data_IF_033302307335
#
_entry.id   IF_033302307335
#
_cell.length_a   1.000
_cell.length_b   1.000
_cell.length_c   1.000
_cell.angle_alpha   90.00
_cell.angle_beta   90.00
_cell.angle_gamma   90.00
#
_symmetry.space_group_name_H-M   'P 1'
#
loop_
_entity.id
_entity.type
_entity.pdbx_description
1 polymer ?
#
# COMPACT_ATOMS: atom_id res chain seq x y z
N UNK A 1 8.89 10.39 -19.28
CA UNK A 1 8.74 10.98 -18.16
C UNK A 1 9.41 10.25 -16.95
N UNK A 2 10.74 10.99 -16.48
CA UNK A 2 11.72 9.72 -15.76
C UNK A 2 11.10 9.67 -14.41
N UNK A 3 11.41 8.19 -14.10
CA UNK A 3 10.66 7.37 -13.09
C UNK A 3 10.94 8.57 -11.94
N UNK A 4 8.91 8.73 -11.37
CA UNK A 4 8.71 9.44 -10.02
C UNK A 4 9.60 8.93 -8.68
N UNK A 5 9.94 7.87 -8.74
CA UNK A 5 10.81 6.91 -7.46
C UNK A 5 12.11 7.58 -7.30
N UNK A 6 12.73 8.10 -8.79
CA UNK A 6 13.92 8.54 -8.93
C UNK A 6 14.04 9.89 -8.69
N UNK A 7 12.70 10.52 -8.31
CA UNK A 7 13.17 12.12 -8.25
C UNK A 7 13.42 12.71 -7.07
N UNK A 8 14.61 13.91 -7.57
CA UNK A 8 15.74 13.71 -6.43
C UNK A 8 15.07 14.42 -5.09
N UNK A 9 13.93 14.80 -5.03
CA UNK A 9 13.09 15.06 -3.70
C UNK A 9 12.49 13.68 -2.62
N UNK A 10 12.20 12.92 -3.76
CA UNK A 10 11.93 11.49 -3.54
C UNK A 10 13.15 10.58 -2.67
N UNK A 11 14.11 10.52 -3.63
CA UNK A 11 15.75 10.00 -3.43
C UNK A 11 16.47 10.37 -2.03
N UNK A 12 15.90 11.80 -1.85
CA UNK A 12 16.27 12.76 -0.38
C UNK A 12 15.91 12.29 0.67
N UNK A 13 14.44 11.97 0.50
CA UNK A 13 13.62 11.48 1.76
C UNK A 13 14.07 9.88 1.70
N UNK A 14 13.70 9.37 0.94
CA UNK A 14 14.31 7.55 1.07
C UNK A 14 15.92 7.77 1.44
N UNK A 15 16.76 8.06 1.44
CA UNK A 15 18.03 8.32 1.86
C UNK A 15 18.00 8.41 3.34
N UNK A 16 17.15 9.58 3.41
CA UNK A 16 17.35 10.43 5.04
C UNK A 16 16.63 9.06 5.87
N UNK A 17 14.87 8.46 6.00
CA UNK A 17 14.30 8.58 6.63
C UNK A 17 14.26 6.94 5.85
N UNK A 18 14.23 6.41 5.03
CA UNK A 18 13.82 4.82 4.66
C UNK A 18 15.02 3.95 4.40
N UNK A 19 16.16 3.95 5.19
CA UNK A 19 17.66 3.24 4.15
C UNK A 19 17.07 2.17 4.36
N UNK A 20 15.99 1.04 4.73
CA UNK A 20 15.86 -0.13 5.02
C UNK A 20 14.98 -0.50 3.40
N UNK A 21 14.68 0.26 2.88
CA UNK A 21 13.80 0.16 1.52
C UNK A 21 14.66 -0.46 0.45
N UNK A 22 14.69 -1.69 0.79
CA UNK A 22 15.67 -2.62 -0.55
C UNK A 22 14.79 -4.09 -0.46
N UNK A 23 15.46 -5.11 -1.25
CA UNK A 23 15.17 -5.86 -1.65
C UNK A 23 14.81 -7.02 -0.15
N UNK A 24 15.21 -6.78 1.33
CA UNK A 24 15.53 -8.05 1.97
C UNK A 24 14.44 -7.20 3.06
N UNK A 25 13.58 -5.85 3.10
CA UNK A 25 12.91 -5.53 3.82
C UNK A 25 11.77 -6.37 4.08
N UNK A 26 11.26 -6.80 5.09
CA UNK A 26 10.47 -7.88 5.04
C UNK A 26 9.23 -6.91 5.92
N UNK A 27 7.67 -7.80 5.24
CA UNK A 27 6.38 -6.83 5.41
C UNK A 27 5.91 -6.71 6.32
N UNK A 28 6.33 -7.38 7.58
CA UNK A 28 5.83 -7.42 8.64
C UNK A 28 7.06 -5.89 9.62
N UNK A 29 8.49 -5.53 8.71
CA UNK A 29 9.34 -4.31 9.36
C UNK A 29 8.07 -3.13 8.68
N UNK A 30 7.59 -3.45 7.25
CA UNK A 30 7.15 -2.62 6.62
C UNK A 30 5.86 -1.56 6.96
N UNK A 31 4.91 -2.97 8.21
CA UNK A 31 3.83 -2.54 8.66
C UNK A 31 4.34 -1.72 10.06
N UNK A 32 5.82 -2.10 10.56
CA UNK A 32 6.32 -0.85 11.58
C UNK A 32 6.62 0.08 11.13
N UNK A 33 7.35 0.46 10.20
CA UNK A 33 7.06 1.78 9.42
C UNK A 33 6.07 2.40 8.86
N UNK A 34 5.37 1.72 8.83
CA UNK A 34 3.94 2.29 9.00
C UNK A 34 3.06 2.61 10.38
N UNK A 35 3.71 1.96 11.28
CA UNK A 35 3.09 2.68 12.67
C UNK A 35 3.65 3.80 13.17
N UNK A 36 4.84 4.12 12.94
CA UNK A 36 5.80 5.06 13.53
C UNK A 36 6.95 5.71 12.20
N UNK A 37 5.85 6.30 10.99
CA UNK A 37 6.46 7.08 10.00
C UNK A 37 7.73 8.36 10.25
N UNK A 38 8.74 8.05 10.04
CA UNK A 38 9.92 9.28 10.16
C UNK A 38 9.56 10.37 9.42
N UNK A 39 9.33 11.25 9.88
CA UNK A 39 9.26 12.66 9.21
C UNK A 39 10.25 13.83 9.78
N UNK A 40 11.11 14.48 8.96
CA UNK A 40 12.13 15.20 9.54
C UNK A 40 11.37 16.61 10.40
N UNK A 41 11.63 17.48 11.28
CA UNK A 41 11.63 18.89 11.84
C UNK A 41 12.36 19.83 11.35
N UNK A 42 11.68 20.90 10.64
CA UNK A 42 12.48 22.62 10.82
C UNK A 42 13.07 22.85 11.38
N UNK A 43 13.83 22.36 12.93
CA UNK A 43 14.58 22.63 13.64
C UNK A 43 15.34 21.57 13.86
N UNK A 44 15.22 20.39 12.72
CA UNK A 44 16.48 18.78 13.55
C UNK A 44 15.44 18.16 14.44
N UNK A 45 16.14 16.91 14.19
CA UNK A 45 15.60 15.62 14.74
C UNK A 45 14.04 15.10 13.66
N UNK A 46 13.72 14.15 14.47
CA UNK A 46 12.71 13.34 13.50
C UNK A 46 11.47 13.00 14.15
N UNK A 47 10.38 13.63 14.26
CA UNK A 47 9.28 12.99 14.58
C UNK A 47 8.86 11.55 14.00
N UNK A 48 8.30 10.19 15.01
CA UNK A 48 7.32 9.71 13.89
C UNK A 48 6.24 9.61 14.16
N UNK A 49 5.01 9.40 12.97
CA UNK A 49 3.58 9.51 13.06
C UNK A 49 2.90 8.10 13.03
N UNK A 50 1.76 8.06 12.77
CA UNK A 50 1.36 6.73 12.36
C UNK A 50 0.17 6.63 11.51
N UNK A 51 0.43 5.98 10.08
CA UNK A 51 -0.62 5.72 9.21
C UNK A 51 -1.77 4.96 9.55
N UNK A 52 -2.67 5.07 10.27
CA UNK A 52 -3.33 3.84 10.79
C UNK A 52 -5.06 4.16 10.28
N UNK A 53 -5.08 5.34 9.61
CA UNK A 53 -6.53 6.22 9.32
C UNK A 53 -6.82 6.69 8.14
N UNK A 54 -7.58 6.36 6.79
CA UNK A 54 -7.46 7.20 5.87
C UNK A 54 -8.91 7.02 5.48
N UNK A 55 -9.46 7.38 4.55
CA UNK A 55 -10.67 7.44 3.73
C UNK A 55 -10.48 7.28 2.61
N UNK A 56 -10.95 5.67 2.05
CA UNK A 56 -10.57 5.20 1.07
C UNK A 56 -11.77 5.94 -0.32
N UNK A 57 -11.20 5.86 -0.87
CA UNK A 57 -11.49 6.23 -2.64
C UNK A 57 -11.06 7.64 -3.39
N UNK A 58 -11.37 7.80 -4.53
CA UNK A 58 -11.19 8.70 -5.62
C UNK A 58 -12.13 9.67 -5.50
N UNK A 59 -12.68 10.37 -4.24
CA UNK A 59 -14.12 11.28 -4.54
C UNK A 59 -13.19 13.05 -4.75
N UNK A 60 -14.10 13.65 -5.16
CA UNK A 60 -14.01 15.56 -5.29
C UNK A 60 -13.24 15.90 -4.04
N UNK A 61 -13.51 15.23 -2.95
CA UNK A 61 -13.28 16.55 -1.82
C UNK A 61 -11.28 15.52 -1.54
N UNK A 62 -11.54 14.54 -1.77
CA UNK A 62 -9.44 14.06 -1.78
C UNK A 62 -8.83 15.21 -2.89
N UNK A 63 -9.29 15.12 -4.23
CA UNK A 63 -8.58 15.97 -4.92
C UNK A 63 -8.61 17.44 -4.89
N UNK A 64 -9.73 18.22 -3.65
CA UNK A 64 -9.62 19.35 -3.61
C UNK A 64 -8.52 19.82 -2.60
N UNK A 65 -8.66 18.77 -1.60
CA UNK A 65 -7.49 18.88 -0.68
C UNK A 65 -6.01 18.76 -1.38
N UNK A 66 -5.95 17.93 -1.79
CA UNK A 66 -4.59 17.99 -2.35
C UNK A 66 -3.94 18.82 -3.31
N UNK A 67 -5.16 19.30 -3.95
CA UNK A 67 -4.83 20.54 -4.66
C UNK A 67 -4.69 21.97 -4.18
N UNK A 68 -5.65 21.77 -2.72
CA UNK A 68 -5.79 23.39 -1.75
C UNK A 68 -4.02 23.08 -1.14
N UNK A 69 -3.30 21.66 -1.05
CA UNK A 69 -2.03 21.80 -0.11
C UNK A 69 -1.32 21.85 -1.12
N UNK A 70 -0.99 21.29 -1.92
CA UNK A 70 -0.21 21.58 -2.99
C UNK A 70 -0.04 22.69 -3.47
N UNK A 71 -1.33 23.70 -3.55
CA UNK A 71 -1.28 25.26 -3.85
C UNK A 71 -0.40 26.05 -2.71
N UNK A 72 -0.82 25.67 -1.69
CA UNK A 72 -0.33 26.45 -0.27
C UNK A 72 1.19 26.21 -0.33
N UNK A 73 2.01 24.78 -0.28
CA UNK A 73 3.02 24.62 -0.39
C UNK A 73 4.23 25.27 -1.80
N UNK A 74 3.47 25.25 -3.02
CA UNK A 74 3.79 25.83 -4.04
C UNK A 74 4.40 27.34 -4.03
N UNK A 75 3.62 27.84 -3.07
CA UNK A 75 3.73 29.45 -2.91
C UNK A 75 4.52 29.77 -1.78
N UNK A 76 4.37 29.11 -0.60
CA UNK A 76 5.60 29.11 0.63
C UNK A 76 6.88 29.38 0.12
N UNK A 77 7.50 30.27 0.17
CA UNK A 77 8.83 30.94 0.51
C UNK A 77 9.92 29.85 0.72
N UNK A 78 9.80 29.16 1.97
CA UNK A 78 10.69 28.54 3.28
C UNK A 78 10.89 27.08 1.75
N UNK A 79 9.71 26.71 1.26
CA UNK A 79 9.39 25.54 0.30
C UNK A 79 10.39 25.63 -0.79
N UNK A 80 10.00 27.02 -1.67
CA UNK A 80 10.80 27.37 -2.63
C UNK A 80 12.13 27.86 -2.89
N UNK A 81 12.27 27.39 -1.37
CA UNK A 81 14.28 27.49 -1.43
C UNK A 81 15.03 26.13 -1.80
N UNK A 82 14.12 25.31 -1.71
CA UNK A 82 14.51 23.88 -1.90
C UNK A 82 13.58 23.70 -3.73
N UNK A 83 14.95 23.54 -4.41
CA UNK A 83 14.40 23.60 -6.10
C UNK A 83 14.13 22.17 -6.34
N UNK A 84 14.50 21.04 -5.44
CA UNK A 84 14.02 19.29 -5.95
C UNK A 84 12.02 19.31 -5.22
N UNK A 85 12.64 20.00 -3.50
CA UNK A 85 10.56 19.79 -3.38
C UNK A 85 10.12 20.41 -4.34
N UNK A 86 10.08 21.99 -5.23
CA UNK A 86 9.48 22.49 -5.85
C UNK A 86 9.08 21.58 -6.89
N UNK A 87 9.99 21.38 -7.80
CA UNK A 87 10.39 20.61 -8.84
C UNK A 87 9.02 19.56 -8.79
N UNK A 88 9.11 18.99 -7.58
CA UNK A 88 8.02 17.67 -7.44
C UNK A 88 6.84 18.21 -7.17
N UNK A 89 6.45 19.06 -6.72
CA UNK A 89 5.09 19.75 -6.75
C UNK A 89 5.02 20.07 -7.89
N UNK A 90 5.82 20.51 -8.87
CA UNK A 90 5.27 21.16 -9.96
C UNK A 90 4.61 20.13 -11.10
N UNK A 91 5.81 19.17 -11.04
CA UNK A 91 5.40 17.96 -11.91
C UNK A 91 4.43 16.59 -11.21
N UNK A 92 4.22 16.19 -10.02
CA UNK A 92 3.90 15.34 -9.59
C UNK A 92 2.49 15.59 -8.90
N UNK A 93 1.92 16.22 -9.33
CA UNK A 93 0.16 16.53 -9.05
C UNK A 93 -0.49 15.09 -9.36
N UNK A 94 -0.59 14.24 -9.75
CA UNK A 94 -1.40 12.69 -9.76
C UNK A 94 -0.74 12.32 -8.35
N UNK A 95 0.48 12.27 -8.46
CA UNK A 95 1.11 11.52 -7.28
C UNK A 95 -0.06 12.16 -5.80
N UNK A 96 0.22 13.40 -5.64
CA UNK A 96 0.25 14.04 -4.79
C UNK A 96 -1.33 13.54 -3.92
N UNK A 97 -2.04 13.35 -5.31
CA UNK A 97 -3.22 13.12 -5.12
C UNK A 97 -3.79 12.03 -4.60
N UNK A 98 -2.47 11.11 -4.93
CA UNK A 98 -2.61 9.52 -4.60
C UNK A 98 -2.02 9.39 -3.29
N UNK A 99 -2.02 10.41 -2.57
CA UNK A 99 -1.57 10.32 -0.78
C UNK A 99 -2.83 10.68 -0.33
N UNK A 100 -4.02 11.20 -0.72
CA UNK A 100 -5.03 11.50 -0.48
C UNK A 100 -6.08 10.46 -0.97
N UNK A 101 -5.84 9.49 -1.77
CA UNK A 101 -6.49 8.22 -2.31
C UNK A 101 -6.49 6.64 -1.95
N UNK A 102 -5.40 7.11 -0.32
CA UNK A 102 -4.71 5.42 -0.36
C UNK A 102 -3.52 4.94 -0.91
N UNK A 103 -3.10 5.48 -2.09
CA UNK A 103 -2.25 5.04 -2.90
C UNK A 103 -0.99 5.38 -3.15
N UNK A 104 -0.32 6.32 -1.99
CA UNK A 104 1.17 6.95 -2.03
C UNK A 104 2.12 5.82 -1.37
N UNK A 105 3.46 6.54 -1.83
CA UNK A 105 4.56 5.76 -1.09
C UNK A 105 4.62 6.36 -0.06
N UNK A 106 5.11 5.51 0.96
CA UNK A 106 5.55 6.01 2.64
C UNK A 106 6.59 7.41 2.33
N UNK A 107 7.33 7.52 1.09
CA UNK A 107 8.51 8.49 0.73
C UNK A 107 7.05 10.31 0.80
N UNK A 108 6.73 9.95 -0.08
CA UNK A 108 5.38 10.71 -0.89
C UNK A 108 5.00 11.15 0.31
N UNK A 109 4.25 10.71 1.26
CA UNK A 109 3.78 10.61 2.76
C UNK A 109 4.44 11.50 3.44
N UNK A 110 6.11 11.47 3.72
CA UNK A 110 6.73 11.83 4.74
C UNK A 110 6.95 12.94 3.78
N UNK A 111 7.51 12.87 2.59
CA UNK A 111 7.90 14.46 1.84
C UNK A 111 6.71 15.26 2.48
N UNK A 112 5.71 15.17 1.73
CA UNK A 112 4.45 16.22 1.90
C UNK A 112 3.73 16.68 3.64
N UNK A 113 4.30 15.98 4.60
CA UNK A 113 4.51 16.17 6.02
C UNK A 113 5.72 16.87 6.60
N UNK A 114 6.54 16.47 5.79
CA UNK A 114 8.00 17.88 5.92
C UNK A 114 7.80 18.71 5.26
N UNK A 115 7.17 19.20 4.31
CA UNK A 115 7.08 20.23 3.59
C UNK A 115 5.75 21.19 4.13
N UNK A 116 5.18 20.65 4.58
CA UNK A 116 3.35 21.34 5.36
C UNK A 116 4.52 21.29 7.10
N UNK A 117 5.00 21.09 7.97
CA UNK A 117 5.50 21.61 8.53
C UNK A 117 6.42 22.45 8.30
N UNK A 118 7.38 22.41 7.11
CA UNK A 118 8.29 23.20 6.61
C UNK A 118 7.76 24.69 6.23
N UNK A 119 6.46 24.98 5.82
CA UNK A 119 5.43 25.98 5.62
C UNK A 119 4.55 26.34 6.40
N UNK A 120 4.80 25.87 7.41
CA UNK A 120 3.89 26.64 8.55
C UNK A 120 2.73 26.10 8.48
N UNK A 121 1.88 25.33 7.86
CA UNK A 121 0.86 24.63 7.48
C UNK A 121 0.09 23.75 8.88
N UNK A 122 1.02 23.16 9.39
CA UNK A 122 1.04 22.51 10.72
C UNK A 122 2.02 22.46 11.25
N UNK A 123 1.91 22.21 12.76
CA UNK A 123 2.59 21.83 14.38
C UNK A 123 3.06 20.74 14.27
N UNK A 124 3.90 20.20 14.66
CA UNK A 124 4.96 19.04 15.46
C UNK A 124 4.11 18.22 15.95
N UNK A 125 3.31 19.07 16.84
CA UNK A 125 2.38 18.19 17.87
C UNK A 125 0.99 18.05 17.52
N UNK A 126 0.26 18.90 16.22
CA UNK A 126 -0.69 18.36 15.63
C UNK A 126 -0.30 17.71 14.27
N UNK A 127 0.92 17.29 14.11
CA UNK A 127 0.56 16.90 12.79
C UNK A 127 -0.04 14.97 12.62
N UNK A 128 0.04 14.23 13.82
CA UNK A 128 -0.78 13.11 13.52
C UNK A 128 -2.01 13.39 13.36
N UNK A 129 -2.93 14.59 14.04
CA UNK A 129 -4.32 15.00 13.92
C UNK A 129 -4.75 15.27 12.90
N UNK A 130 -3.78 16.40 12.47
CA UNK A 130 -3.79 16.96 10.94
C UNK A 130 -3.45 15.91 9.81
N UNK A 131 -2.82 14.60 9.52
CA UNK A 131 -2.95 13.72 8.74
C UNK A 131 -4.11 12.80 8.81
N UNK A 132 -4.66 12.44 10.09
CA UNK A 132 -5.80 11.48 10.30
C UNK A 132 -6.78 12.00 10.11
N UNK A 133 -7.12 13.77 10.24
CA UNK A 133 -8.53 14.23 10.46
C UNK A 133 -8.46 15.05 9.47
N UNK A 134 -7.66 16.19 8.99
CA UNK A 134 -7.42 17.10 8.51
C UNK A 134 -7.39 17.29 7.25
N UNK A 135 -6.04 16.30 6.68
CA UNK A 135 -6.25 15.56 5.20
C UNK A 135 -6.49 14.32 5.32
N UNK A 136 -6.42 13.57 5.72
CA UNK A 136 -7.00 12.37 5.80
C UNK A 136 -5.81 11.38 4.67
N UNK A 137 -4.77 11.60 4.77
CA UNK A 137 -3.60 11.00 4.48
C UNK A 137 -3.24 9.73 4.77
N UNK A 138 -3.35 8.48 3.59
CA UNK A 138 -3.23 7.03 4.73
C UNK A 138 -2.77 6.43 3.06
N UNK A 139 -3.21 5.03 3.28
CA UNK A 139 -3.31 3.73 2.78
C UNK A 139 -4.58 3.13 2.52
N UNK A 140 -5.10 2.43 1.69
CA UNK A 140 -5.85 1.12 1.88
C UNK A 140 -5.21 0.13 1.79
N UNK A 141 -5.38 -0.69 1.72
CA UNK A 141 -5.21 -2.50 1.85
C UNK A 141 -4.24 -2.57 0.15
N UNK A 142 -5.18 -1.91 -0.82
CA UNK A 142 -4.02 -1.59 -2.21
C UNK A 142 -2.79 -0.95 -1.81
N UNK A 143 -3.00 0.25 -1.87
CA UNK A 143 -1.66 1.35 -1.36
C UNK A 143 -0.88 0.61 -0.92
N UNK A 144 -1.02 0.32 0.65
CA UNK A 144 -0.81 -0.65 1.27
C UNK A 144 0.53 -1.93 0.48
N UNK A 145 0.41 -2.42 -0.27
CA UNK A 145 0.47 -3.36 -1.00
C UNK A 145 1.65 -3.04 -1.68
N UNK A 146 0.99 -2.24 -2.94
CA UNK A 146 1.78 -1.52 -4.02
C UNK A 146 2.73 -0.48 -3.20
N UNK A 147 2.91 0.20 -2.01
CA UNK A 147 3.89 1.19 -1.05
C UNK A 147 5.02 -0.20 -1.04
N UNK A 148 4.30 -1.71 -0.22
CA UNK A 148 5.53 -2.17 0.20
C UNK A 148 6.43 -2.82 -1.20
N UNK A 149 5.80 -3.46 -2.29
CA UNK A 149 6.30 -4.17 -3.59
C UNK A 149 7.03 -2.52 -4.44
N UNK A 150 6.68 -1.29 -3.61
CA UNK A 150 7.87 -0.70 -4.25
C UNK A 150 8.94 -0.17 -3.60
N UNK A 151 8.78 -0.21 -1.91
CA UNK A 151 10.08 -0.79 -1.70
C UNK A 151 11.03 -1.44 -2.03
N UNK A 152 10.73 -2.44 -1.97
CA UNK A 152 11.31 -3.77 -2.04
C UNK A 152 11.57 -4.10 -3.42
N UNK A 153 11.22 -2.78 -4.62
CA UNK A 153 12.11 -2.58 -5.79
C UNK A 153 11.05 -3.82 -6.74
N UNK A 154 10.27 -3.64 -6.55
CA UNK A 154 9.02 -5.02 -7.99
C UNK A 154 8.80 -3.85 -8.58
N UNK A 155 8.20 -2.52 -8.05
CA UNK A 155 7.30 -1.72 -8.53
C UNK A 155 7.62 -0.51 -9.05
N UNK A 156 9.17 -0.02 -9.72
CA UNK A 156 9.76 0.98 -10.06
C UNK A 156 9.14 2.01 -10.74
N UNK A 157 8.39 1.20 -12.36
CA UNK A 157 8.26 2.39 -13.06
C UNK A 157 6.73 2.68 -12.79
N UNK A 158 5.52 2.06 -12.32
CA UNK A 158 4.49 1.44 -12.20
C UNK A 158 3.71 1.40 -10.60
N UNK A 159 4.05 2.12 -10.21
CA UNK A 159 3.76 2.55 -7.95
C UNK A 159 2.16 1.69 -8.26
N UNK A 160 0.98 1.75 -8.95
CA UNK A 160 -0.11 1.35 -9.07
C UNK A 160 -0.54 0.58 -9.81
N UNK A 161 -0.55 -0.98 -9.05
CA UNK A 161 -1.36 -1.99 -9.50
C UNK A 161 -2.84 -2.19 -8.75
N UNK A 162 -3.75 -3.04 -9.95
CA UNK A 162 -5.00 -3.27 -8.54
C UNK A 162 -4.76 -4.53 -8.52
N UNK A 163 -6.00 -4.98 -7.76
CA UNK A 163 -6.03 -6.70 -7.14
C UNK A 163 -5.60 -7.55 -7.94
N UNK A 164 -6.37 -7.49 -9.31
CA UNK A 164 -6.06 -9.06 -10.43
C UNK A 164 -5.24 -9.11 -11.16
N UNK A 165 -3.82 -7.51 -10.87
CA UNK A 165 -3.07 -7.46 -11.51
C UNK A 165 -2.00 -8.35 -11.54
N UNK A 166 -2.08 -8.71 -9.96
CA UNK A 166 -0.56 -9.09 -9.21
C UNK A 166 -0.70 -10.79 -9.38
N UNK A 167 -2.21 -11.58 -9.45
CA UNK A 167 -2.23 -12.62 -9.89
C UNK A 167 -1.87 -12.77 -11.61
N UNK A 168 -1.85 -11.67 -12.36
CA UNK A 168 -1.16 -11.69 -13.33
C UNK A 168 0.37 -11.45 -13.37
N UNK A 169 0.86 -10.88 -12.65
CA UNK A 169 2.74 -10.64 -12.36
C UNK A 169 3.53 -11.88 -12.37
N UNK A 170 3.21 -12.21 -10.89
CA UNK A 170 3.81 -13.26 -10.14
C UNK A 170 2.79 -14.84 -10.66
N UNK A 171 2.01 -15.01 -11.18
CA UNK A 171 0.77 -15.96 -11.23
C UNK A 171 0.22 -16.62 -10.02
N UNK A 172 -0.18 -17.85 -10.57
CA UNK A 172 -1.17 -18.34 -9.27
C UNK A 172 -0.47 -19.08 -8.53
N UNK A 173 -0.89 -19.29 -7.10
CA UNK A 173 0.17 -20.60 -6.26
C UNK A 173 -1.03 -21.37 -6.12
N UNK A 174 -0.61 -22.99 -6.58
CA UNK A 174 -1.43 -24.08 -6.34
C UNK A 174 -1.21 -25.21 -5.33
N UNK A 175 -0.26 -24.86 -4.82
CA UNK A 175 0.35 -25.62 -3.69
C UNK A 175 1.05 -24.65 -2.78
N UNK A 176 1.11 -25.68 -1.36
CA UNK A 176 2.01 -24.55 -0.32
C UNK A 176 3.06 -24.93 -0.73
N UNK A 177 3.93 -25.00 -1.41
CA UNK A 177 5.47 -25.14 -2.15
C UNK A 177 5.11 -23.81 -3.53
N UNK A 178 4.34 -23.07 -3.63
CA UNK A 178 4.31 -22.31 -4.63
C UNK A 178 4.36 -20.82 -4.19
N UNK A 179 3.88 -20.61 -2.69
CA UNK A 179 3.99 -19.81 -2.10
C UNK A 179 5.37 -19.77 -0.85
N UNK A 180 5.88 -18.14 -0.83
CA UNK A 180 6.98 -18.08 0.23
C UNK A 180 6.47 -16.42 0.72
N UNK A 181 7.36 -16.10 1.35
CA UNK A 181 7.60 -14.74 1.53
C UNK A 181 7.44 -13.63 0.15
N UNK A 182 6.79 -12.40 0.25
CA UNK A 182 6.34 -11.60 -1.00
C UNK A 182 5.15 -12.26 -1.74
N UNK A 183 4.39 -13.40 -1.26
CA UNK A 183 3.41 -13.96 -1.75
C UNK A 183 1.98 -13.18 -1.42
N UNK A 184 1.36 -12.69 -2.79
CA UNK A 184 0.18 -12.07 -2.47
C UNK A 184 -0.91 -12.60 -2.01
N UNK A 185 -2.45 -12.82 -1.06
CA UNK A 185 -3.30 -12.57 -0.85
C UNK A 185 -4.40 -11.98 -1.35
N UNK A 186 -4.91 -12.82 -1.88
CA UNK A 186 -6.29 -11.62 -2.94
C UNK A 186 -7.37 -12.31 -2.67
N UNK A 187 -8.78 -11.41 -2.05
CA UNK A 187 -9.81 -12.31 -1.62
C UNK A 187 -10.53 -12.62 -3.21
N UNK A 188 -11.26 -13.26 -3.04
CA UNK A 188 -12.07 -14.28 -3.89
C UNK A 188 -13.75 -14.64 -3.71
N UNK A 189 -14.16 -14.15 -5.18
CA UNK A 189 -15.61 -14.42 -4.80
C UNK A 189 -16.12 -15.57 -6.13
N UNK A 190 -17.65 -15.97 -5.98
CA UNK A 190 -17.81 -16.76 -7.05
C UNK A 190 -18.08 -16.01 -8.25
N UNK A 191 -17.44 -16.37 -9.68
CA UNK A 191 -17.98 -15.59 -10.81
C UNK A 191 -18.90 -15.81 -11.30
N UNK A 192 -19.66 -14.49 -11.27
CA UNK A 192 -21.60 -14.58 -11.42
C UNK A 192 -21.25 -14.53 -13.05
N UNK A 193 -22.14 -15.80 -13.60
CA UNK A 193 -22.51 -15.60 -15.25
C UNK A 193 -23.84 -16.13 -15.95
N UNK A 194 -24.38 -15.73 -17.18
CA UNK A 194 -25.70 -16.26 -16.98
C UNK A 194 -25.67 -17.64 -17.08
N UNK A 195 -24.45 -17.92 -17.56
CA UNK A 195 -24.44 -19.61 -17.97
C UNK A 195 -23.67 -20.50 -15.95
N UNK A 196 -24.55 -20.96 -15.44
CA UNK A 196 -24.29 -21.55 -14.14
C UNK A 196 -23.37 -22.08 -13.69
N UNK A 197 -22.06 -22.04 -14.28
CA UNK A 197 -20.72 -22.29 -14.03
C UNK A 197 -20.20 -22.07 -12.47
N UNK A 198 -21.29 -22.41 -11.32
CA UNK A 198 -20.93 -22.03 -10.07
C UNK A 198 -19.11 -22.48 -9.01
N UNK A 199 -18.61 -23.02 -10.13
CA UNK A 199 -17.46 -23.32 -9.67
C UNK A 199 -16.12 -22.64 -10.21
N UNK A 200 -16.00 -21.10 -10.50
CA UNK A 200 -15.26 -20.60 -11.32
C UNK A 200 -15.23 -19.36 -10.09
N UNK A 201 -13.91 -19.13 -9.84
CA UNK A 201 -13.91 -17.89 -9.07
C UNK A 201 -12.95 -16.94 -9.73
N UNK A 202 -13.43 -15.81 -9.00
CA UNK A 202 -12.15 -13.96 -9.42
C UNK A 202 -12.03 -13.03 -8.45
N UNK A 203 -11.19 -12.58 -8.67
CA UNK A 203 -10.75 -11.60 -7.20
C UNK A 203 -11.86 -10.81 -7.68
N UNK A 204 -12.10 -10.41 -6.19
CA UNK A 204 -13.04 -9.33 -5.51
C UNK A 204 -12.56 -7.88 -6.19
N UNK A 205 -12.69 -7.24 -7.51
CA UNK A 205 -12.08 -5.63 -7.63
C UNK A 205 -12.75 -4.76 -6.71
N UNK A 206 -11.75 -4.23 -7.06
CA UNK A 206 -11.85 -2.57 -5.93
C UNK A 206 -12.88 -1.72 -6.29
N UNK A 207 -13.47 -1.27 -5.43
CA UNK A 207 -14.38 -0.12 -5.77
C UNK A 207 -15.92 -1.07 -6.13
N UNK A 208 -16.27 -2.30 -6.24
CA UNK A 208 -17.50 -2.81 -6.76
C UNK A 208 -18.13 -2.30 -5.48
N UNK A 209 -19.43 -1.39 -6.24
CA UNK A 209 -20.55 -1.19 -5.17
C UNK A 209 -21.60 -2.42 -5.45
N UNK A 210 -21.37 -3.38 -4.55
CA UNK A 210 -22.62 -4.66 -4.60
C UNK A 210 -22.66 -5.19 -2.84
N UNK A 211 -23.48 -6.42 -2.57
CA UNK A 211 -23.40 -7.02 -1.63
C UNK A 211 -22.01 -7.45 -1.41
N UNK A 212 -20.83 -7.71 -2.55
CA UNK A 212 -19.45 -8.13 -2.11
C UNK A 212 -18.72 -6.56 -1.34
N UNK A 213 -18.80 -6.57 0.03
CA UNK A 213 -18.02 -5.25 1.08
C UNK A 213 -16.75 -6.34 1.21
N UNK A 214 -16.11 -7.44 0.73
CA UNK A 214 -14.78 -7.86 1.39
C UNK A 214 -13.80 -7.89 -0.12
N UNK A 215 -13.74 -7.05 -0.87
CA UNK A 215 -12.48 -6.44 -1.41
C UNK A 215 -11.34 -6.20 -0.95
N UNK A 216 -10.28 -7.28 -0.89
CA UNK A 216 -8.94 -7.09 0.01
C UNK A 216 -7.72 -7.64 -0.37
N UNK A 217 -6.38 -7.00 -0.05
CA UNK A 217 -5.35 -8.07 -0.64
C UNK A 217 -4.47 -7.44 0.84
N UNK A 218 -3.50 -8.61 1.03
CA UNK A 218 -2.28 -8.53 1.73
C UNK A 218 -0.85 -8.85 1.14
N UNK A 219 -0.23 -8.69 1.86
CA UNK A 219 1.04 -9.54 1.74
C UNK A 219 1.53 -10.85 2.70
N UNK A 220 2.04 -12.54 2.15
CA UNK A 220 2.40 -13.00 3.03
C UNK A 220 4.10 -12.70 3.68
N UNK A 221 4.25 -12.40 4.78
CA UNK A 221 5.48 -12.52 5.32
C UNK A 221 5.84 -13.55 5.47
N UNK A 222 5.21 -14.68 6.00
CA UNK A 222 6.48 -16.15 5.80
C UNK A 222 5.16 -17.15 6.20
N UNK A 223 5.73 -18.79 6.03
CA UNK A 223 4.91 -19.46 6.08
C UNK A 223 5.40 -20.24 7.28
N UNK A 224 4.78 -20.65 8.28
CA UNK A 224 4.77 -22.01 9.16
C UNK A 224 3.82 -22.57 9.37
N UNK A 225 4.13 -24.46 9.76
CA UNK A 225 3.42 -24.81 10.54
C UNK A 225 1.82 -25.13 9.89
N UNK A 226 2.10 -25.23 8.87
CA UNK A 226 0.15 -24.79 8.08
C UNK A 226 -0.50 -23.56 7.92
N UNK A 227 0.71 -22.58 8.62
CA UNK A 227 0.02 -20.97 8.69
C UNK A 227 0.18 -20.25 8.17
N UNK A 228 -0.05 -18.96 7.27
CA UNK A 228 0.49 -17.89 6.93
C UNK A 228 0.14 -16.68 7.47
N UNK A 229 1.47 -15.93 7.85
CA UNK A 229 1.30 -14.77 8.32
C UNK A 229 1.09 -13.05 7.57
N UNK A 230 0.37 -12.81 7.22
CA UNK A 230 -0.56 -11.92 6.46
C UNK A 230 -0.30 -10.61 7.16
N UNK A 231 0.32 -9.75 6.49
CA UNK A 231 0.09 -8.28 6.21
C UNK A 231 -0.60 -7.58 5.78
N UNK A 232 -1.26 -6.34 6.11
CA UNK A 232 -2.57 -6.10 5.48
C UNK A 232 -2.69 -5.02 5.90
N UNK A 233 -3.49 -3.93 5.82
CA UNK A 233 -4.05 -2.51 5.92
C UNK A 233 -5.43 -2.34 5.66
N UNK A 234 -6.21 -2.00 6.27
CA UNK A 234 -7.77 -1.53 6.20
C UNK A 234 -7.73 0.09 6.17
N UNK A 235 -8.48 0.42 5.92
CA UNK A 235 -8.70 1.75 5.92
C UNK A 235 -9.52 2.47 7.37
N UNK A 236 -10.19 1.37 7.98
CA UNK A 236 -10.99 1.71 9.27
C UNK A 236 -9.80 1.12 10.67
N UNK A 237 -8.67 0.51 9.99
CA UNK A 237 -8.44 -0.82 11.04
C UNK A 237 -6.33 -0.33 11.38
N UNK A 238 -6.32 0.44 10.27
CA UNK A 238 -4.85 0.41 10.31
C UNK A 238 -3.86 -0.77 9.22
N UNK A 239 -2.19 -0.61 9.60
CA UNK A 239 -1.56 -1.49 9.25
C UNK A 239 -1.70 -2.60 10.04
N UNK A 240 -2.03 -3.82 10.02
CA UNK A 240 -1.66 -4.99 11.01
C UNK A 240 -0.69 -6.24 10.44
N UNK A 241 -0.64 -7.43 11.20
CA UNK A 241 -0.05 -8.49 10.81
C UNK A 241 -1.51 -9.37 11.53
N UNK A 242 -2.07 -10.74 10.31
CA UNK A 242 -3.03 -11.47 11.06
C UNK A 242 -2.27 -12.84 10.76
N UNK A 243 -2.80 -13.60 11.47
CA UNK A 243 -2.26 -15.49 10.77
C UNK A 243 -3.62 -15.94 10.63
N UNK A 244 -3.27 -16.55 9.37
CA UNK A 244 -4.39 -17.72 8.64
C UNK A 244 -3.83 -19.32 9.23
N UNK A 245 -4.78 -20.06 9.42
CA UNK A 245 -4.60 -21.34 9.11
C UNK A 245 -4.75 -21.65 7.81
N UNK A 246 -4.04 -22.75 7.33
CA UNK A 246 -4.31 -23.15 5.69
C UNK A 246 -5.20 -24.10 5.91
N UNK A 247 -6.73 -24.11 5.35
CA UNK A 247 -8.02 -24.90 5.45
C UNK A 247 -7.98 -25.85 4.50
N UNK A 248 -8.00 -25.73 3.10
CA UNK A 248 -7.67 -26.53 1.87
C UNK A 248 -6.75 -25.46 0.97
N UNK A 249 -6.35 -26.23 0.16
CA UNK A 249 -5.70 -26.46 -0.95
C UNK A 249 -6.41 -25.83 -2.25
N UNK A 250 -5.84 -25.41 -3.51
CA UNK A 250 -6.39 -25.69 -4.76
C UNK A 250 -7.11 -27.19 -4.80
N UNK A 251 -8.06 -27.40 -5.58
CA UNK A 251 -8.14 -28.58 -5.77
C UNK A 251 -8.31 -29.10 -6.95
N UNK A 252 -7.77 -28.01 -7.94
CA UNK A 252 -7.64 -28.05 -9.22
C UNK A 252 -6.46 -26.93 -9.55
N UNK A 253 -5.82 -27.45 -10.66
CA UNK A 253 -4.74 -26.27 -11.75
C UNK A 253 -5.42 -25.22 -12.73
N UNK A 254 -6.52 -25.77 -12.95
CA UNK A 254 -7.36 -25.06 -13.72
C UNK A 254 -7.76 -24.08 -13.24
N UNK A 255 -7.65 -22.90 -14.73
CA UNK A 255 -8.24 -21.73 -14.55
C UNK A 255 -9.52 -21.59 -14.03
N UNK A 256 -9.57 -20.53 -12.80
CA UNK A 256 -10.65 -20.31 -12.24
C UNK A 256 -11.44 -21.16 -11.07
N UNK A 257 -10.14 -22.07 -10.86
CA UNK A 257 -10.59 -23.14 -9.51
C UNK A 257 -9.53 -23.37 -8.78
N UNK A 258 -8.69 -21.83 -8.74
CA UNK A 258 -7.17 -21.42 -8.08
C UNK A 258 -7.80 -21.35 -6.51
N UNK A 259 -8.57 -21.83 -5.93
CA UNK A 259 -8.90 -21.59 -4.55
C UNK A 259 -8.65 -21.66 -3.37
N UNK A 260 -8.17 -20.98 -2.66
CA UNK A 260 -7.58 -21.18 -0.85
C UNK A 260 -8.53 -21.30 0.14
N UNK A 261 -8.23 -22.01 0.85
CA UNK A 261 -9.41 -21.75 2.22
C UNK A 261 -8.63 -21.42 2.94
N UNK A 262 -8.13 -20.10 3.55
CA UNK A 262 -7.56 -20.32 4.89
C UNK A 262 -8.43 -19.36 6.01
N UNK A 263 -8.54 -19.66 7.21
CA UNK A 263 -9.04 -19.31 8.31
C UNK A 263 -8.27 -18.54 9.65
N UNK A 264 -8.29 -17.36 9.72
CA UNK A 264 -8.10 -16.70 10.52
C UNK A 264 -8.16 -17.06 11.90
N UNK A 265 -7.12 -17.08 12.78
CA UNK A 265 -6.94 -17.33 14.28
C UNK A 265 -7.76 -16.71 15.25
N UNK A 266 -8.68 -17.37 15.50
CA UNK A 266 -9.54 -16.93 16.61
C UNK A 266 -11.11 -16.62 15.58
N UNK A 267 -10.72 -16.83 14.18
CA UNK A 267 -12.12 -16.55 13.66
C UNK A 267 -12.96 -17.90 13.56
N UNK A 268 -14.42 -18.20 13.21
CA UNK A 268 -15.16 -19.39 12.79
C UNK A 268 -15.21 -19.96 11.91
N UNK A 269 -14.92 -18.61 10.96
CA UNK A 269 -15.31 -18.73 9.27
C UNK A 269 -14.18 -18.66 8.65
N UNK A 270 -13.77 -19.28 7.22
CA UNK A 270 -12.89 -19.74 6.65
C UNK A 270 -13.26 -18.74 5.24
N UNK A 271 -11.96 -18.16 4.92
CA UNK A 271 -12.13 -16.98 3.56
C UNK A 271 -11.98 -17.63 2.29
N UNK A 272 -12.46 -17.17 1.05
CA UNK A 272 -12.14 -17.61 0.17
C UNK A 272 -11.37 -16.64 -0.80
N UNK A 273 -9.83 -17.20 -0.72
CA UNK A 273 -8.52 -16.57 -1.54
C UNK A 273 -8.25 -17.01 -2.85
N UNK A 274 -7.49 -16.13 -3.26
CA UNK A 274 -6.46 -16.99 -4.67
C UNK A 274 -4.95 -16.38 -4.02
N UNK A 275 -3.98 -16.84 -3.66
CA UNK A 275 -3.03 -16.69 -3.40
C UNK A 275 -2.04 -16.41 -4.60
N UNK A 276 -0.36 -15.78 -4.58
CA UNK A 276 0.34 -15.70 -6.04
C UNK A 276 1.43 -16.60 -5.29
N UNK A 277 2.01 -16.22 -6.71
CA UNK A 277 3.67 -17.20 -6.51
C UNK A 277 4.44 -15.68 -5.70
N UNK A 278 5.34 -15.72 -5.35
CA UNK A 278 6.15 -14.35 -4.56
C UNK A 278 6.77 -13.76 -6.72
N UNK A 279 6.28 -12.49 -5.74
CA UNK A 279 6.97 -11.50 -6.64
C UNK A 279 8.39 -11.26 -7.14
N UNK A 280 8.60 -11.12 -8.39
CA UNK A 280 10.10 -10.89 -8.42
C UNK A 280 10.64 -9.57 -8.14
N UNK A 281 11.39 -9.41 -7.01
CA UNK A 281 12.30 -8.33 -6.90
C UNK A 281 12.94 -8.08 -7.98
N UNK A 282 13.19 -6.73 -8.17
CA UNK A 282 14.60 -6.35 -8.79
C UNK A 282 15.23 -4.97 -8.20
N UNK A 283 16.95 -5.39 -7.96
CA UNK A 283 17.48 -4.67 -7.30
C UNK A 283 17.32 -3.48 -7.74
N UNK A 284 16.68 -2.50 -6.87
CA UNK A 284 16.35 -1.08 -6.66
C UNK A 284 17.70 -0.57 -7.37
N UNK A 285 17.58 0.19 -8.60
CA UNK A 285 18.95 0.46 -9.50
C UNK A 285 19.12 1.75 -8.52
N UNK A 286 20.74 1.12 -7.56
CA UNK A 286 21.70 1.78 -7.14
C UNK A 286 22.24 3.56 -7.86
#
# INVERSE_FOLDING_TARGET
MGNYRDHPAIKEIRNANFPRFKPELWCSEFVEICHALPVRLPGGGVKKVAITRYKSGTGGGAYKRAGTLRGQLQKNSEVKKNKHAKNWLDVSKHRIRMAFCGHATLEEISLLCELSLKAGLVSADRLQAWIDQDQEIGLDCNGFTNAYYTAIGCFLEKPIHYHNKYKQIAGVAHSWYDIDYDSVVLWARPKVSDDQKKDVWEVIPNGHKGPDHHAHIGVIDHVLNDEVVVCQHGSNVGPRISTYKIVSEPPSKKKGKEVWYLREIGKSKAQTLILTKPMSTFAAGE
#
